data_IF_572373840166
#
_entry.id   IF_572373840166
#
_cell.length_a   1.000
_cell.length_b   1.000
_cell.length_c   1.000
_cell.angle_alpha   90.00
_cell.angle_beta   90.00
_cell.angle_gamma   90.00
#
_symmetry.space_group_name_H-M   'P 1'
#
loop_
_entity.id
_entity.type
_entity.pdbx_description
1 polymer ?
#
# COMPACT_ATOMS: atom_id res chain seq x y z
N UNK A 1 5.87 1.03 -22.38
CA UNK A 1 4.61 0.30 -22.02
C UNK A 1 5.25 0.13 -20.62
N UNK A 2 4.50 0.40 -19.33
CA UNK A 2 4.76 0.29 -18.18
C UNK A 2 5.03 -1.43 -17.61
N UNK A 3 5.37 -1.58 -16.42
CA UNK A 3 5.84 -2.81 -16.31
C UNK A 3 5.49 -3.26 -15.07
N UNK A 4 4.52 -4.00 -14.34
CA UNK A 4 4.28 -4.64 -13.41
C UNK A 4 4.71 -5.62 -12.43
N UNK A 5 6.01 -5.84 -12.36
CA UNK A 5 6.56 -7.26 -11.79
C UNK A 5 5.88 -6.98 -10.74
N UNK A 6 5.84 -8.70 -10.09
CA UNK A 6 5.03 -8.99 -9.24
C UNK A 6 5.94 -10.54 -8.62
N UNK A 7 6.51 -10.75 -7.44
CA UNK A 7 7.69 -11.45 -7.20
C UNK A 7 7.35 -12.06 -5.79
N UNK A 8 7.65 -13.26 -5.75
CA UNK A 8 7.82 -13.66 -4.00
C UNK A 8 9.10 -13.46 -3.33
N UNK A 9 9.26 -12.54 -2.22
CA UNK A 9 10.08 -11.93 -1.24
C UNK A 9 10.48 -13.05 -0.51
N UNK A 10 11.76 -13.65 -0.40
CA UNK A 10 12.15 -14.71 1.10
C UNK A 10 12.46 -13.37 2.12
N UNK A 11 11.78 -13.31 3.05
CA UNK A 11 12.24 -12.37 4.30
C UNK A 11 12.20 -13.48 5.49
N UNK A 12 12.44 -15.10 5.11
CA UNK A 12 12.43 -16.10 6.35
C UNK A 12 11.44 -17.14 6.06
N UNK A 13 11.34 -17.91 6.81
CA UNK A 13 10.71 -19.56 7.23
C UNK A 13 9.06 -18.97 7.19
N UNK A 14 8.29 -18.16 8.03
CA UNK A 14 7.60 -17.83 8.85
C UNK A 14 7.09 -16.28 8.02
N UNK A 15 7.82 -15.68 6.69
CA UNK A 15 7.18 -14.33 6.17
C UNK A 15 7.02 -14.49 4.97
N UNK A 16 5.88 -14.65 4.46
CA UNK A 16 5.45 -14.56 2.94
C UNK A 16 5.07 -13.13 2.92
N UNK A 17 6.18 -12.71 1.95
CA UNK A 17 6.08 -11.37 1.43
C UNK A 17 5.97 -11.50 -0.41
N UNK A 18 4.87 -10.29 -0.21
CA UNK A 18 5.37 -10.42 -2.40
C UNK A 18 5.83 -9.06 -2.54
N UNK A 19 7.15 -8.79 -3.44
CA UNK A 19 7.32 -7.47 -4.03
C UNK A 19 6.79 -6.91 -5.03
N UNK A 20 6.29 -5.74 -5.08
CA UNK A 20 5.70 -5.26 -6.42
C UNK A 20 6.55 -4.25 -7.04
N UNK A 21 7.00 -4.20 -8.08
CA UNK A 21 7.66 -2.90 -8.88
C UNK A 21 6.87 -2.68 -10.01
N UNK A 22 6.78 -1.32 -9.96
CA UNK A 22 6.11 -1.02 -11.01
C UNK A 22 7.42 0.04 -12.16
N UNK A 23 7.54 -0.08 -12.94
CA UNK A 23 8.62 0.40 -13.92
C UNK A 23 8.07 0.90 -15.29
N UNK A 24 9.11 1.99 -15.65
CA UNK A 24 8.68 2.30 -17.36
C UNK A 24 8.73 1.30 -18.43
N UNK A 25 9.96 0.67 -18.47
CA UNK A 25 10.62 -0.46 -18.88
C UNK A 25 11.14 -1.09 -18.60
N UNK A 26 11.54 -2.40 -19.26
CA UNK A 26 12.34 -3.71 -19.02
C UNK A 26 14.03 -3.07 -19.13
N UNK A 27 14.36 -1.98 -19.92
CA UNK A 27 15.76 -1.50 -19.99
C UNK A 27 15.87 -1.03 -19.03
N UNK A 28 15.21 0.45 -18.77
CA UNK A 28 15.44 1.30 -18.02
C UNK A 28 15.60 0.78 -16.61
N UNK A 29 14.32 0.63 -16.20
CA UNK A 29 13.71 -0.09 -14.89
C UNK A 29 13.42 1.79 -14.00
N UNK A 30 13.54 2.32 -14.49
CA UNK A 30 13.10 3.54 -13.92
C UNK A 30 12.00 3.28 -13.54
N UNK A 31 11.29 3.90 -12.28
CA UNK A 31 9.87 3.75 -11.44
C UNK A 31 9.16 5.06 -12.32
N UNK A 32 8.04 4.43 -12.71
CA UNK A 32 6.76 5.20 -12.81
C UNK A 32 6.41 6.05 -11.74
N UNK A 33 6.08 7.46 -12.16
CA UNK A 33 5.56 8.49 -11.25
C UNK A 33 4.36 9.30 -11.60
N UNK A 34 4.71 10.07 -10.84
CA UNK A 34 3.12 10.78 -10.90
C UNK A 34 1.69 10.30 -11.03
N UNK A 35 0.94 10.76 -11.51
CA UNK A 35 -0.97 10.75 -12.09
C UNK A 35 -0.87 9.05 -12.24
N UNK A 36 0.28 9.16 -13.46
CA UNK A 36 0.30 7.59 -13.71
C UNK A 36 0.44 6.12 -12.64
N UNK A 37 1.32 6.44 -11.67
CA UNK A 37 1.69 5.85 -10.94
C UNK A 37 0.56 6.08 -9.41
N UNK A 38 0.22 6.73 -9.61
CA UNK A 38 -0.97 7.04 -8.67
C UNK A 38 -2.15 5.59 -8.96
N UNK A 39 -2.81 6.50 -10.49
CA UNK A 39 -3.68 5.72 -10.98
C UNK A 39 -3.97 4.13 -11.15
N UNK A 40 -2.65 3.64 -11.09
CA UNK A 40 -2.10 2.15 -11.23
C UNK A 40 -2.35 1.68 -9.94
N UNK A 41 -1.15 2.08 -9.12
CA UNK A 41 -1.61 1.67 -7.47
C UNK A 41 -3.03 1.69 -6.44
N UNK A 42 -3.60 3.01 -7.31
CA UNK A 42 -5.28 3.35 -6.78
C UNK A 42 -5.72 2.03 -6.95
N UNK A 43 -5.11 1.30 -8.20
CA UNK A 43 -6.23 -0.17 -8.16
C UNK A 43 -5.38 -1.50 -7.50
N UNK A 44 -4.48 -1.66 -7.86
CA UNK A 44 -3.51 -2.39 -7.05
C UNK A 44 -4.02 -3.13 -5.71
N UNK A 45 -3.50 -2.14 -5.22
CA UNK A 45 -3.85 -1.68 -3.31
C UNK A 45 -5.35 -2.63 -3.10
N UNK A 46 -6.02 -2.03 -3.57
CA UNK A 46 -7.83 -2.79 -3.21
C UNK A 46 -8.22 -3.87 -3.80
N UNK A 47 -7.26 -4.15 -5.12
CA UNK A 47 -7.57 -5.98 -5.69
C UNK A 47 -6.48 -6.56 -5.11
N UNK A 48 -5.65 -6.30 -4.44
CA UNK A 48 -4.35 -7.16 -3.92
C UNK A 48 -5.13 -7.11 -2.14
N UNK A 49 -5.94 -6.69 -1.75
CA UNK A 49 -7.17 -6.31 -0.61
C UNK A 49 -8.35 -7.23 -1.08
N UNK A 50 -8.48 -7.43 -1.95
CA UNK A 50 -9.95 -8.20 -2.02
C UNK A 50 -11.08 -7.45 -1.78
N UNK A 51 -11.92 -8.57 -0.97
CA UNK A 51 -12.92 -8.14 0.18
C UNK A 51 -12.61 -7.63 1.46
N UNK A 52 -11.40 -7.58 1.64
CA UNK A 52 -10.86 -7.39 3.00
C UNK A 52 -10.50 -5.74 2.87
N UNK A 53 -11.66 -5.15 3.97
CA UNK A 53 -11.23 -3.50 4.06
C UNK A 53 -9.51 -3.30 4.02
N UNK A 54 -9.29 -1.95 3.46
CA UNK A 54 -8.29 -1.22 3.12
C UNK A 54 -7.95 -0.05 4.35
N UNK A 55 -6.92 0.02 4.79
CA UNK A 55 -6.73 0.92 5.94
C UNK A 55 -5.32 1.58 5.02
N UNK A 56 -4.88 2.84 4.87
CA UNK A 56 -3.71 3.58 4.90
C UNK A 56 -3.23 4.14 6.25
N UNK A 57 -1.98 4.02 6.68
CA UNK A 57 -1.21 4.59 7.73
C UNK A 57 -0.74 4.99 7.32
N UNK A 58 -0.55 6.75 7.89
CA UNK A 58 0.37 7.62 7.41
C UNK A 58 1.18 7.78 9.54
N UNK A 59 2.29 8.10 8.93
CA UNK A 59 3.43 8.15 10.39
C UNK A 59 4.18 9.34 10.39
N UNK A 60 4.30 10.10 9.28
CA UNK A 60 5.49 11.31 8.98
C UNK A 60 4.30 12.54 8.15
N UNK A 61 4.87 13.74 8.27
CA UNK A 61 4.32 14.66 7.32
C UNK A 61 2.87 14.85 7.92
N UNK A 62 2.58 14.35 8.92
CA UNK A 62 1.00 14.31 10.41
C UNK A 62 -0.01 15.82 9.42
N UNK A 63 0.59 17.06 9.32
CA UNK A 63 -0.16 18.28 9.28
C UNK A 63 -0.35 18.54 8.00
N UNK A 64 0.27 17.49 6.92
CA UNK A 64 0.26 18.26 5.25
C UNK A 64 -1.05 16.75 5.15
N UNK A 65 -1.24 15.77 5.90
CA UNK A 65 -1.93 14.79 5.68
C UNK A 65 -3.07 15.21 6.33
N UNK A 66 -3.55 15.71 7.33
CA UNK A 66 -4.75 16.51 7.65
C UNK A 66 -5.42 17.63 6.95
N UNK A 67 -4.20 18.47 6.09
CA UNK A 67 -4.61 19.88 5.65
C UNK A 67 -5.30 19.17 4.37
N UNK A 68 -4.58 17.94 3.55
CA UNK A 68 -4.88 17.42 2.68
C UNK A 68 -6.70 16.90 2.75
N UNK A 69 -6.76 15.85 3.56
CA UNK A 69 -7.80 15.35 4.09
C UNK A 69 -8.70 16.46 4.27
N UNK A 70 -8.32 17.20 4.88
CA UNK A 70 -9.91 18.40 5.48
C UNK A 70 -10.39 18.83 3.77
N UNK A 71 -9.24 18.92 3.38
CA UNK A 71 -9.64 19.82 2.06
C UNK A 71 -10.33 19.34 1.13
N UNK A 72 -10.08 17.97 0.70
CA UNK A 72 -10.78 16.60 0.15
C UNK A 72 -11.97 16.34 0.73
N UNK A 73 -12.39 16.63 2.16
CA UNK A 73 -13.53 16.01 2.65
C UNK A 73 -13.36 14.07 3.00
N UNK A 74 -11.88 14.14 3.00
CA UNK A 74 -11.36 12.41 3.20
C UNK A 74 -11.68 12.29 4.39
N UNK A 75 -12.44 11.13 5.01
CA UNK A 75 -12.50 10.65 6.48
C UNK A 75 -11.17 10.44 6.97
N UNK A 76 -10.64 10.65 8.27
CA UNK A 76 -9.45 10.17 8.79
C UNK A 76 -9.39 10.32 9.89
N UNK A 77 -8.81 9.40 11.23
CA UNK A 77 -8.88 9.03 11.95
C UNK A 77 -7.42 9.63 12.65
N UNK A 78 -6.95 10.68 13.46
CA UNK A 78 -5.96 10.67 14.19
C UNK A 78 -5.70 9.99 15.64
N UNK A 79 -5.07 8.90 15.94
CA UNK A 79 -4.15 8.00 16.93
C UNK A 79 -3.67 8.31 17.68
N UNK A 80 -2.73 9.52 17.04
CA UNK A 80 -1.74 10.42 18.10
C UNK A 80 -1.34 11.06 17.37
N UNK A 81 -0.58 12.28 18.10
CA UNK A 81 -0.12 13.51 17.24
C UNK A 81 0.40 12.99 16.17
N UNK A 82 1.01 11.58 15.79
CA UNK A 82 2.36 11.57 14.95
C UNK A 82 1.91 10.68 14.11
N UNK A 83 0.18 10.27 14.12
CA UNK A 83 -0.48 9.43 12.95
C UNK A 83 -1.41 9.15 12.73
N UNK A 84 -1.99 9.43 11.32
CA UNK A 84 -3.60 9.16 10.90
C UNK A 84 -3.76 8.14 9.92
N UNK A 85 -4.91 7.49 10.58
CA UNK A 85 -5.29 6.58 9.73
C UNK A 85 -6.68 6.53 8.75
N UNK A 86 -6.78 6.43 7.55
CA UNK A 86 -7.43 6.87 6.85
C UNK A 86 -8.04 5.06 6.20
N UNK A 87 -9.59 4.71 7.01
CA UNK A 87 -9.76 3.53 6.70
C UNK A 87 -10.89 4.17 5.40
N UNK A 88 -10.91 2.83 4.54
CA UNK A 88 -11.93 2.15 3.13
C UNK A 88 -12.08 3.32 2.58
N UNK A 89 -10.67 4.16 1.96
CA UNK A 89 -10.51 5.38 0.95
C UNK A 89 -11.31 4.81 -0.29
N UNK A 90 -11.87 6.09 -0.75
CA UNK A 90 -12.89 5.69 -2.19
C UNK A 90 -11.80 5.85 -3.20
N UNK A 91 -11.91 5.24 -4.41
CA UNK A 91 -11.11 5.05 -5.07
C UNK A 91 -10.85 6.22 -5.54
N UNK A 92 -11.35 7.57 -6.22
CA UNK A 92 -10.54 8.71 -5.82
C UNK A 92 -9.72 9.26 -5.18
N UNK A 93 -10.64 8.90 -3.87
CA UNK A 93 -9.50 9.92 -2.67
C UNK A 93 -8.41 8.99 -2.76
N UNK A 94 -8.22 7.76 -2.73
CA UNK A 94 -6.82 6.87 -2.67
C UNK A 94 -5.64 7.45 -3.56
N UNK A 95 -6.53 7.56 -5.06
CA UNK A 95 -5.50 8.13 -6.09
C UNK A 95 -5.46 9.14 -6.29
N UNK A 96 -6.34 10.38 -5.59
CA UNK A 96 -5.28 11.55 -5.13
C UNK A 96 -4.49 11.55 -3.87
N UNK A 97 -4.88 10.69 -2.75
CA UNK A 97 -3.66 10.85 -1.85
C UNK A 97 -2.58 9.83 -2.42
N UNK A 98 -2.75 8.90 -2.76
CA UNK A 98 -1.29 8.25 -3.43
C UNK A 98 -0.68 9.14 -4.97
N UNK A 99 -1.43 10.17 -5.42
CA UNK A 99 -0.45 11.27 -6.40
C UNK A 99 0.34 12.42 -5.76
N UNK A 100 -0.60 12.97 -4.62
CA UNK A 100 0.23 13.29 -3.46
C UNK A 100 0.93 13.18 -2.54
N UNK A 101 1.13 12.19 -1.92
CA UNK A 101 2.18 11.68 -1.28
C UNK A 101 3.02 10.48 -1.47
N UNK A 102 3.01 10.09 -3.11
CA UNK A 102 4.03 8.94 -3.55
C UNK A 102 5.58 9.49 -3.17
N UNK A 103 6.43 10.53 -2.03
CA UNK A 103 7.42 10.74 -2.46
C UNK A 103 7.73 10.51 -0.71
N UNK A 104 6.08 10.40 -0.09
CA UNK A 104 6.69 10.05 1.36
C UNK A 104 6.53 8.55 1.52
N UNK A 105 7.02 8.27 2.58
CA UNK A 105 6.96 6.84 2.99
C UNK A 105 5.20 6.87 4.01
N UNK A 106 4.65 5.73 3.60
CA UNK A 106 3.39 5.00 4.81
C UNK A 106 3.17 4.04 4.50
N UNK A 107 2.54 3.35 4.97
CA UNK A 107 1.94 2.01 4.82
C UNK A 107 0.45 1.73 4.70
N UNK A 108 -0.16 0.37 3.99
CA UNK A 108 -1.45 -0.01 4.29
C UNK A 108 -1.87 -1.56 4.97
N UNK A 109 -2.83 -1.38 5.10
CA UNK A 109 -3.23 -2.91 5.85
C UNK A 109 -4.03 -3.22 5.50
N UNK A 110 -4.60 -4.75 5.45
CA UNK A 110 -5.85 -4.88 5.21
C UNK A 110 -6.30 -6.32 5.80
N UNK A 111 -7.79 -6.10 6.14
CA UNK A 111 -8.64 -7.22 7.31
C UNK A 111 -7.70 -7.09 8.59
N UNK A 112 -8.12 -7.57 9.52
CA UNK A 112 -8.01 -7.88 10.96
C UNK A 112 -8.79 -7.28 11.69
N UNK A 113 -8.43 -6.38 13.03
CA UNK A 113 -9.23 -5.87 13.80
C UNK A 113 -8.89 -3.91 13.32
N UNK A 114 -9.85 -3.95 12.27
CA UNK A 114 -10.04 -2.20 11.99
C UNK A 114 -11.26 -1.38 12.95
N UNK A 115 -11.70 -1.83 14.04
CA UNK A 115 -12.52 -1.23 14.82
C UNK A 115 -11.50 -0.16 15.92
N UNK A 116 -12.56 1.12 15.85
CA UNK A 116 -12.02 2.06 16.91
C UNK A 116 -11.66 1.41 17.90
N UNK A 117 -10.07 1.10 18.04
CA UNK A 117 -9.43 1.04 19.59
C UNK A 117 -8.72 -0.79 19.68
N UNK A 118 -8.93 -1.06 18.67
CA UNK A 118 -8.33 -2.70 18.69
C UNK A 118 -6.93 -2.66 18.17
N UNK A 119 -6.53 -1.28 17.37
CA UNK A 119 -5.35 -1.52 16.77
C UNK A 119 -4.38 -0.24 17.20
N UNK A 120 -5.07 0.31 18.24
CA UNK A 120 -4.32 1.37 19.04
C UNK A 120 -2.67 0.78 19.70
N UNK A 121 -2.29 -0.05 19.42
CA UNK A 121 -0.89 -0.82 19.67
C UNK A 121 0.17 -0.65 18.77
N UNK A 122 -0.22 -0.80 17.55
CA UNK A 122 0.04 -0.95 16.42
C UNK A 122 0.22 0.79 16.13
N UNK A 123 -0.74 1.47 15.96
CA UNK A 123 -0.88 2.72 15.75
C UNK A 123 0.51 3.78 16.42
N UNK A 124 0.40 3.27 17.88
CA UNK A 124 1.69 3.65 18.42
C UNK A 124 2.79 3.02 18.02
N UNK A 125 2.78 2.02 17.82
CA UNK A 125 4.34 1.78 17.00
C UNK A 125 4.50 2.36 15.70
N UNK A 126 3.52 2.53 15.10
CA UNK A 126 3.56 2.94 13.79
C UNK A 126 4.27 4.49 13.62
N UNK A 127 3.61 5.41 14.50
CA UNK A 127 3.79 6.70 15.43
C UNK A 127 5.53 6.85 15.79
N UNK A 128 6.32 5.67 16.16
CA UNK A 128 7.09 5.23 17.30
C UNK A 128 8.31 4.73 16.34
N UNK A 129 8.09 3.55 15.50
CA UNK A 129 8.97 2.50 14.60
C UNK A 129 8.87 3.21 12.73
N UNK A 130 7.97 3.76 12.49
CA UNK A 130 7.68 3.83 11.23
C UNK A 130 7.13 2.39 10.74
N UNK A 131 7.58 2.11 9.57
CA UNK A 131 6.95 1.30 8.83
C UNK A 131 7.75 -0.39 9.44
N UNK A 132 8.70 0.17 10.55
CA UNK A 132 8.70 -1.54 10.93
C UNK A 132 8.13 -1.85 12.09
N UNK A 133 7.15 -1.03 12.47
CA UNK A 133 6.54 -1.99 13.39
C UNK A 133 5.18 -2.97 13.06
N UNK A 134 5.10 -2.76 11.48
CA UNK A 134 3.91 -4.20 10.61
C UNK A 134 5.04 -5.23 10.68
N UNK A 135 6.40 -5.48 10.52
CA UNK A 135 7.10 -6.94 11.07
C UNK A 135 6.52 -7.46 11.70
N UNK A 136 6.49 -7.05 13.08
CA UNK A 136 5.73 -8.21 14.40
C UNK A 136 3.56 -8.28 14.51
N UNK A 137 3.35 -7.54 13.47
CA UNK A 137 1.77 -7.01 14.08
C UNK A 137 1.48 -7.73 12.41
N UNK A 138 2.23 -7.93 11.20
CA UNK A 138 1.52 -8.66 9.81
C UNK A 138 0.61 -9.90 10.17
N UNK A 139 1.29 -10.48 10.93
CA UNK A 139 0.25 -12.06 11.09
C UNK A 139 -1.58 -11.72 11.67
N UNK A 140 -1.31 -10.60 12.33
CA UNK A 140 -3.40 -10.09 12.67
C UNK A 140 -3.68 -9.90 11.47
N UNK A 141 -3.31 -9.37 9.97
CA UNK A 141 -4.22 -8.66 8.96
C UNK A 141 -3.61 -9.72 7.74
N UNK A 142 -4.70 -9.80 6.97
CA UNK A 142 -4.60 -10.26 5.59
C UNK A 142 -3.30 -9.97 4.97
N UNK A 143 -2.68 -8.53 5.14
CA UNK A 143 -1.86 -8.22 4.87
C UNK A 143 -1.11 -7.11 5.56
N UNK A 144 0.37 -6.24 5.55
CA UNK A 144 0.43 -5.06 5.60
C UNK A 144 1.69 -4.81 4.47
N UNK A 145 1.53 -3.54 3.96
CA UNK A 145 2.37 -3.19 3.24
C UNK A 145 3.00 -2.23 3.56
N UNK A 146 4.27 -1.84 2.93
CA UNK A 146 5.64 -0.73 3.45
C UNK A 146 5.34 -0.50 1.59
N UNK A 147 4.78 0.91 1.86
CA UNK A 147 4.38 1.56 0.34
C UNK A 147 6.04 2.51 -0.05
N UNK A 148 6.75 2.34 -1.16
CA UNK A 148 8.03 3.04 -1.00
C UNK A 148 7.71 3.71 -2.72
N UNK A 149 6.67 3.88 -2.77
CA UNK A 149 6.17 4.73 -4.45
C UNK A 149 7.52 5.74 -4.85
N UNK A 150 8.08 6.48 -4.42
CA UNK A 150 9.14 6.82 -5.08
C UNK A 150 10.16 6.24 -5.79
N UNK A 151 10.42 4.94 -5.40
CA UNK A 151 11.19 4.31 -5.89
C UNK A 151 10.48 3.03 -6.91
N UNK A 152 9.14 3.25 -7.07
CA UNK A 152 8.18 2.39 -7.59
C UNK A 152 7.89 1.40 -6.93
N UNK A 153 8.13 1.45 -5.61
CA UNK A 153 8.09 -0.07 -5.52
C UNK A 153 7.16 -0.46 -4.18
N UNK A 154 6.56 -1.43 -4.13
CA UNK A 154 5.73 -1.54 -2.81
C UNK A 154 6.19 -3.23 -2.11
N UNK A 155 6.01 -3.78 -1.12
CA UNK A 155 6.05 -4.99 0.01
C UNK A 155 5.07 -5.23 0.33
N UNK A 156 4.18 -6.21 0.32
CA UNK A 156 2.80 -6.79 0.60
C UNK A 156 4.01 -8.22 1.65
N UNK A 157 3.74 -7.79 2.99
CA UNK A 157 4.08 -8.33 4.32
C UNK A 157 2.42 -9.54 4.62
N UNK A 158 2.48 -10.71 4.33
CA UNK A 158 1.74 -11.91 4.75
C UNK A 158 2.34 -13.05 4.74
N UNK A 159 1.02 -13.94 5.88
CA UNK A 159 1.03 -15.36 6.03
C UNK A 159 0.34 -15.97 4.74
N UNK A 160 -0.67 -15.44 4.01
CA UNK A 160 -2.16 -15.54 3.23
C UNK A 160 -1.79 -15.58 1.59
N UNK A 161 -1.24 -14.08 1.88
CA UNK A 161 -1.02 -13.95 -0.04
C UNK A 161 0.32 -14.29 -0.38
N UNK A 162 0.06 -14.91 -1.99
CA UNK A 162 0.87 -15.46 -2.74
C UNK A 162 1.74 -14.85 -3.74
N UNK A 163 2.74 -14.43 -4.47
CA UNK A 163 2.30 -13.83 -5.75
C UNK A 163 1.15 -14.28 -7.11
N UNK A 164 1.44 -15.27 -7.33
CA UNK A 164 0.48 -16.30 -8.33
C UNK A 164 -0.90 -15.18 -7.79
N UNK A 165 -1.82 -15.41 -6.46
CA UNK A 165 -2.70 -15.22 -5.72
C UNK A 165 -2.93 -13.10 -6.35
N UNK A 166 -2.10 -12.23 -5.74
CA UNK A 166 -1.79 -11.16 -6.49
C UNK A 166 -1.61 -10.89 -7.51
N UNK A 167 -1.14 -11.73 -8.85
CA UNK A 167 -1.27 -11.07 -9.90
C UNK A 167 -2.82 -11.98 -10.73
N UNK A 168 -3.68 -13.27 -9.66
CA UNK A 168 -4.43 -13.14 -10.32
C UNK A 168 -5.65 -11.85 -10.22
N UNK A 169 -5.50 -11.34 -9.19
CA UNK A 169 -6.65 -10.26 -8.58
C UNK A 169 -6.03 -8.76 -9.23
N UNK A 170 -4.97 -8.62 -9.44
CA UNK A 170 -4.52 -7.57 -10.03
C UNK A 170 -4.83 -7.15 -11.51
N UNK A 171 -4.09 -8.58 -12.68
CA UNK A 171 -4.10 -8.40 -13.78
C UNK A 171 -6.02 -8.06 -14.30
N UNK A 172 -6.67 -8.14 -13.89
CA UNK A 172 -7.99 -7.82 -14.55
C UNK A 172 -8.58 -6.32 -14.17
N UNK A 173 -7.73 -5.87 -12.95
CA UNK A 173 -8.31 -4.16 -12.72
C UNK A 173 -7.27 -3.34 -13.51
N UNK A 174 -6.36 -3.85 -13.88
CA UNK A 174 -5.06 -2.94 -14.79
C UNK A 174 -5.63 -3.42 -16.25
N UNK A 175 -6.97 -4.22 -16.65
CA UNK A 175 -7.27 -3.94 -17.86
C UNK A 175 -7.86 -2.83 -18.33
N UNK A 176 -7.00 -2.63 -19.71
CA UNK A 176 -7.47 -1.23 -20.44
C UNK A 176 -6.19 0.39 -19.93
N UNK A 177 -5.54 -0.59 -18.78
CA UNK A 177 -4.34 0.39 -18.72
C UNK A 177 -3.62 0.10 -19.23
N UNK A 178 -2.51 0.75 -20.11
CA UNK A 178 -1.25 0.09 -20.87
C UNK A 178 -0.30 0.02 -19.73
N UNK A 179 -0.71 -1.52 -18.74
CA UNK A 179 0.23 -2.23 -18.34
C UNK A 179 0.30 -3.40 -18.29
N UNK A 180 1.72 -3.91 -18.45
CA UNK A 180 2.05 -5.29 -18.70
C UNK A 180 2.16 -5.74 -17.35
N UNK A 181 1.37 -6.88 -16.79
CA UNK A 181 1.62 -8.07 -15.56
C UNK A 181 2.17 -8.62 -15.50
N UNK A 182 3.50 -8.99 -14.85
CA UNK A 182 4.21 -10.35 -14.90
C UNK A 182 4.62 -10.44 -13.37
N UNK A 183 5.13 -12.07 -13.64
CA UNK A 183 6.58 -12.74 -12.63
C UNK A 183 7.61 -12.75 -13.41
N UNK A 184 8.17 -12.05 -12.53
CA UNK A 184 10.05 -12.31 -13.24
C UNK A 184 10.59 -14.06 -13.16
N UNK A 185 11.15 -13.77 -14.37
CA UNK A 185 11.44 -15.42 -14.37
C UNK A 185 12.37 -16.01 -12.99
#
# INVERSE_FOLDING_TARGET
MPLLDIEPLDLGPDVKAVGLDLVEDDENREPVRGEDAARIWSRVLPAAAGEEPLVLDFFSHIDRVRDFCDRHQIGYRETTPRSIVIPAPEASALEALLDRFQGETFGARAGGPISAGDDGELERELARRGADAYHPAFPRYFFCAICGFEDGSLVLLSQKLWASEVIRRVRPVLQGLDVEVRLPA
#
